data_IF_089175945910
#
_entry.id   IF_089175945910
#
_cell.length_a   1.000
_cell.length_b   1.000
_cell.length_c   1.000
_cell.angle_alpha   90.00
_cell.angle_beta   90.00
_cell.angle_gamma   90.00
#
_symmetry.space_group_name_H-M   'P 1'
#
loop_
_entity.id
_entity.type
_entity.pdbx_description
1 polymer ?
#
# COMPACT_ATOMS: atom_id res chain seq x y z
N UNK A 1 -1.19 -53.83 18.61
CA UNK A 1 -1.84 -52.18 18.17
C UNK A 1 -1.53 -51.07 17.82
N UNK A 2 -0.37 -50.64 17.00
CA UNK A 2 0.42 -48.88 16.84
C UNK A 2 -0.49 -48.25 16.05
N UNK A 3 -0.98 -47.44 17.28
CA UNK A 3 -1.50 -46.37 16.50
C UNK A 3 -0.99 -44.66 17.47
N UNK A 4 0.80 -45.01 17.10
CA UNK A 4 1.31 -43.50 16.81
C UNK A 4 1.45 -43.08 15.22
N UNK A 5 1.20 -42.16 15.08
CA UNK A 5 1.60 -41.38 14.08
C UNK A 5 0.73 -40.79 13.07
N UNK A 6 -0.13 -39.67 14.20
CA UNK A 6 -0.88 -38.68 13.32
C UNK A 6 -0.94 -37.24 14.29
N UNK A 7 -0.40 -37.35 15.26
CA UNK A 7 -0.58 -36.16 15.81
C UNK A 7 0.43 -35.06 15.73
N UNK A 8 1.81 -35.76 15.14
CA UNK A 8 3.23 -35.01 14.81
C UNK A 8 3.34 -33.61 13.60
N UNK A 9 2.54 -34.32 12.36
CA UNK A 9 2.36 -33.79 11.65
C UNK A 9 1.62 -32.32 11.44
N UNK A 10 0.69 -32.33 12.10
CA UNK A 10 -0.54 -31.09 12.25
C UNK A 10 -0.15 -29.65 12.84
N UNK A 11 1.31 -30.14 13.68
CA UNK A 11 1.58 -29.11 14.75
C UNK A 11 2.55 -28.47 14.27
N UNK A 12 3.14 -28.66 12.73
CA UNK A 12 3.92 -28.04 11.86
C UNK A 12 3.81 -26.97 11.15
N UNK A 13 2.34 -27.10 10.73
CA UNK A 13 1.80 -26.26 9.86
C UNK A 13 1.26 -24.77 10.74
N UNK A 14 0.94 -25.09 11.90
CA UNK A 14 0.70 -23.54 12.88
C UNK A 14 1.95 -22.66 12.93
N UNK A 15 3.51 -23.32 12.89
CA UNK A 15 4.16 -22.17 13.30
C UNK A 15 4.84 -21.49 12.29
N UNK A 16 5.01 -21.87 11.03
CA UNK A 16 5.33 -20.81 10.04
C UNK A 16 4.69 -20.11 9.37
N UNK A 17 3.35 -20.01 10.27
CA UNK A 17 2.48 -18.82 10.38
C UNK A 17 2.87 -17.30 11.00
N UNK A 18 3.74 -17.61 12.02
CA UNK A 18 4.18 -16.60 12.70
C UNK A 18 5.30 -15.78 12.67
N UNK A 19 6.16 -15.82 11.45
CA UNK A 19 7.16 -14.71 11.38
C UNK A 19 7.35 -14.47 9.92
N UNK A 20 6.96 -12.84 10.07
CA UNK A 20 6.82 -12.18 8.72
C UNK A 20 6.54 -11.45 8.42
N UNK A 21 4.72 -11.45 8.82
CA UNK A 21 3.78 -10.02 8.69
C UNK A 21 3.88 -9.12 9.37
N UNK A 22 4.31 -7.91 8.89
CA UNK A 22 4.54 -6.76 9.63
C UNK A 22 3.19 -6.10 9.54
N UNK A 23 2.68 -5.92 10.76
CA UNK A 23 0.58 -5.65 11.29
C UNK A 23 1.28 -3.98 10.98
N UNK A 24 0.93 -3.65 9.84
CA UNK A 24 0.49 -2.14 9.65
C UNK A 24 -0.06 -1.77 8.41
N UNK A 25 0.23 -2.49 7.44
CA UNK A 25 0.32 -1.76 5.75
C UNK A 25 -0.10 -2.79 4.86
N UNK A 26 -0.33 -2.58 4.03
CA UNK A 26 -0.47 -3.91 2.68
C UNK A 26 0.70 -4.13 1.81
N UNK A 27 1.57 -3.38 2.04
CA UNK A 27 2.75 -2.92 1.30
C UNK A 27 3.63 -1.30 1.42
N UNK A 28 4.75 -2.02 1.65
CA UNK A 28 5.88 -0.48 1.43
C UNK A 28 6.68 -0.61 0.10
N UNK A 29 6.94 0.85 -0.02
CA UNK A 29 7.70 0.84 -1.17
C UNK A 29 8.71 1.96 -1.07
N UNK A 30 10.45 1.35 -0.71
CA UNK A 30 11.30 2.03 -0.85
C UNK A 30 11.42 3.35 -2.01
N UNK A 31 11.66 4.31 -1.56
CA UNK A 31 12.55 5.50 -2.67
C UNK A 31 13.76 6.19 -1.89
N UNK A 32 15.20 5.70 -2.53
CA UNK A 32 16.24 5.68 -2.37
C UNK A 32 16.50 7.53 -2.15
N UNK A 33 17.34 7.35 -1.69
CA UNK A 33 17.77 9.48 -1.92
C UNK A 33 16.94 10.02 -2.10
N UNK A 34 15.59 10.03 -1.15
CA UNK A 34 14.57 11.10 -1.15
C UNK A 34 14.15 11.27 -0.06
N UNK A 35 14.06 12.18 0.19
CA UNK A 35 12.84 12.99 0.96
C UNK A 35 11.27 13.23 0.63
N UNK A 36 10.38 13.65 2.11
CA UNK A 36 9.18 13.11 2.14
C UNK A 36 8.50 14.76 0.70
N UNK A 37 9.26 15.70 0.72
CA UNK A 37 8.83 16.94 -0.13
C UNK A 37 9.27 16.36 -1.73
N UNK A 38 10.22 15.80 -2.13
CA UNK A 38 10.55 15.31 -3.66
C UNK A 38 9.30 13.74 -3.56
N UNK A 39 9.04 13.29 -3.08
CA UNK A 39 7.84 12.23 -3.02
C UNK A 39 6.40 12.83 -3.47
N UNK A 40 6.65 13.51 -2.51
CA UNK A 40 5.06 14.11 -2.43
C UNK A 40 4.65 15.23 -3.67
N UNK A 41 6.04 15.94 -4.09
CA UNK A 41 6.07 16.87 -5.47
C UNK A 41 5.72 15.12 -6.69
N UNK A 42 6.38 14.60 -6.58
CA UNK A 42 5.98 12.84 -7.51
C UNK A 42 4.76 12.99 -7.83
N UNK A 43 4.15 12.48 -6.76
CA UNK A 43 2.60 12.36 -6.08
C UNK A 43 1.86 13.19 -6.91
N UNK A 44 1.49 14.26 -6.44
CA UNK A 44 1.37 15.74 -7.11
C UNK A 44 1.19 15.93 -8.60
N UNK A 45 2.42 15.25 -9.32
CA UNK A 45 2.57 15.63 -10.68
C UNK A 45 1.68 14.18 -11.58
N UNK A 46 2.05 13.11 -10.65
CA UNK A 46 1.19 12.10 -11.19
C UNK A 46 -0.57 12.40 -11.27
N UNK A 47 -0.92 13.03 -10.34
CA UNK A 47 -2.16 13.51 -9.88
C UNK A 47 -2.53 14.47 -11.29
N UNK A 48 -1.91 15.67 -11.13
CA UNK A 48 -1.47 16.46 -12.52
C UNK A 48 -1.83 15.79 -14.10
N UNK A 49 -1.21 14.66 -14.20
CA UNK A 49 -0.93 13.82 -15.35
C UNK A 49 -1.66 13.00 -15.77
N UNK A 50 -2.55 12.27 -14.04
CA UNK A 50 -3.45 11.76 -14.33
C UNK A 50 -4.81 11.60 -13.56
N UNK A 51 -5.47 12.76 -14.06
CA UNK A 51 -6.64 13.65 -13.46
C UNK A 51 -7.31 12.34 -12.83
N UNK A 52 -7.89 11.29 -13.38
CA UNK A 52 -8.47 10.08 -12.91
C UNK A 52 -7.87 9.26 -11.72
N UNK A 53 -6.71 9.37 -11.73
CA UNK A 53 -6.38 9.17 -10.19
C UNK A 53 -6.75 9.72 -9.28
N UNK A 54 -7.28 11.29 -9.34
CA UNK A 54 -7.17 11.62 -8.50
C UNK A 54 -8.99 11.27 -8.32
N UNK A 55 -9.37 11.71 -6.97
CA UNK A 55 -10.98 12.17 -7.21
C UNK A 55 -10.91 13.69 -6.05
N UNK A 56 -11.19 14.30 -6.21
CA UNK A 56 -11.77 15.32 -5.48
C UNK A 56 -12.50 15.59 -4.53
N UNK A 57 -13.22 14.07 -4.25
CA UNK A 57 -14.02 14.13 -3.36
C UNK A 57 -14.03 12.62 -2.81
N UNK A 58 -12.88 12.67 -1.82
CA UNK A 58 -12.67 11.36 -0.91
C UNK A 58 -13.30 11.99 0.42
N UNK A 59 -14.16 12.91 0.67
CA UNK A 59 -14.67 13.14 2.25
C UNK A 59 -15.24 11.53 2.47
N UNK A 60 -15.81 10.74 2.27
CA UNK A 60 -15.91 9.49 2.59
C UNK A 60 -15.06 8.82 3.35
N UNK A 61 -13.58 9.05 3.14
CA UNK A 61 -12.33 8.53 3.31
C UNK A 61 -11.27 9.32 3.77
N UNK A 62 -11.42 10.21 3.62
CA UNK A 62 -10.73 11.40 4.43
C UNK A 62 -10.18 12.09 2.85
N UNK A 63 -9.46 13.11 3.42
CA UNK A 63 -8.48 14.10 2.28
C UNK A 63 -7.05 14.10 2.85
N UNK A 64 -6.75 14.43 1.51
CA UNK A 64 -5.29 14.30 1.23
C UNK A 64 -4.95 14.80 2.41
N UNK A 65 -3.19 15.35 2.91
CA UNK A 65 -2.99 15.68 4.12
C UNK A 65 -1.68 15.62 4.71
N UNK A 66 -0.82 16.56 3.82
CA UNK A 66 0.76 16.58 4.02
C UNK A 66 1.40 14.87 3.91
N UNK A 67 1.36 13.93 4.36
CA UNK A 67 2.18 13.03 3.97
C UNK A 67 0.72 11.66 3.66
N UNK A 68 -0.11 11.92 3.92
CA UNK A 68 -1.36 10.96 3.58
C UNK A 68 -2.03 11.25 2.14
N UNK A 69 -2.15 10.15 1.08
CA UNK A 69 -2.23 10.55 -0.29
C UNK A 69 -3.23 9.46 -0.34
N UNK A 70 -4.65 9.62 -1.33
CA UNK A 70 -5.26 8.83 -2.01
C UNK A 70 -5.24 8.79 -3.64
N UNK A 71 -5.82 7.45 -3.82
CA UNK A 71 -5.49 7.20 -5.29
C UNK A 71 -7.06 6.52 -5.26
N UNK A 72 -8.03 7.19 -6.73
CA UNK A 72 -8.87 5.99 -7.20
C UNK A 72 -8.10 5.30 -8.21
N UNK A 73 -9.07 4.14 -8.55
CA UNK A 73 -8.73 3.28 -9.61
C UNK A 73 -9.92 3.10 -10.20
N UNK A 74 -10.57 3.22 -11.61
CA UNK A 74 -11.40 2.09 -12.14
C UNK A 74 -10.70 1.11 -13.22
N UNK A 75 -11.38 0.33 -13.24
CA UNK A 75 -10.62 -1.07 -13.56
C UNK A 75 -11.97 -2.13 -13.52
N UNK A 76 -11.99 -2.69 -14.46
CA UNK A 76 -13.35 -3.78 -14.91
C UNK A 76 -14.59 -3.46 -14.82
N UNK A 77 -15.05 -2.54 -14.69
CA UNK A 77 -16.42 -1.78 -14.01
C UNK A 77 -16.22 -1.93 -12.67
N UNK A 78 -15.07 -1.99 -11.96
CA UNK A 78 -15.40 -1.58 -10.39
C UNK A 78 -14.18 -0.14 -10.32
N UNK A 79 -14.50 0.23 -9.01
CA UNK A 79 -14.02 1.46 -8.27
C UNK A 79 -13.25 0.92 -7.52
N UNK A 80 -11.78 1.38 -7.12
CA UNK A 80 -11.09 1.28 -5.75
C UNK A 80 -10.82 2.22 -5.28
N UNK A 81 -10.52 2.47 -4.00
CA UNK A 81 -9.69 3.51 -3.70
C UNK A 81 -8.31 3.31 -2.70
N UNK A 82 -7.15 3.24 -2.81
CA UNK A 82 -6.17 3.33 -1.95
C UNK A 82 -5.54 4.02 -1.06
N UNK A 83 -5.21 4.27 0.08
CA UNK A 83 -4.70 5.11 0.74
C UNK A 83 -3.42 4.66 1.38
N UNK A 84 -2.27 6.23 1.02
CA UNK A 84 -0.94 5.80 0.92
C UNK A 84 -0.46 6.79 1.75
N UNK A 85 0.53 6.53 2.86
CA UNK A 85 1.38 7.57 3.64
C UNK A 85 2.80 7.29 3.18
N UNK A 86 3.34 8.53 3.42
CA UNK A 86 5.09 8.89 2.98
C UNK A 86 5.48 8.59 4.68
N UNK A 87 6.61 7.68 4.70
CA UNK A 87 6.56 7.46 5.99
C UNK A 87 8.38 7.85 5.53
N UNK A 88 8.84 9.00 7.04
CA UNK A 88 10.31 9.22 7.09
C UNK A 88 11.14 8.63 7.93
N UNK A 89 11.85 7.85 8.39
CA UNK A 89 12.73 7.47 9.09
C UNK A 89 13.42 8.87 9.56
N UNK A 90 13.43 8.68 11.05
CA UNK A 90 14.30 10.20 11.73
C UNK A 90 16.15 10.05 11.35
N UNK A 91 15.97 8.80 10.77
CA UNK A 91 18.10 8.33 11.38
C UNK A 91 18.95 9.04 10.04
N UNK A 92 19.71 9.73 10.36
CA UNK A 92 20.44 10.17 9.52
C UNK A 92 21.40 9.69 8.74
N UNK A 93 21.41 8.68 9.05
CA UNK A 93 22.00 7.30 7.94
C UNK A 93 21.08 6.82 7.27
N UNK A 94 19.78 7.06 7.38
CA UNK A 94 18.72 6.04 6.65
C UNK A 94 18.25 7.62 5.17
N UNK A 95 18.33 7.14 4.33
CA UNK A 95 18.14 8.02 2.94
C UNK A 95 17.23 7.59 2.06
N UNK A 96 16.30 6.52 2.75
CA UNK A 96 15.49 6.01 2.03
C UNK A 96 13.79 6.46 3.09
N UNK A 97 13.09 7.00 2.16
CA UNK A 97 11.42 6.98 2.40
C UNK A 97 10.40 6.37 1.83
N UNK A 98 9.78 5.51 2.57
CA UNK A 98 8.60 4.41 2.28
C UNK A 98 7.28 5.43 1.83
N UNK A 99 6.94 4.57 0.62
CA UNK A 99 5.69 5.19 0.30
C UNK A 99 4.52 3.63 1.27
N UNK A 100 3.87 3.65 1.96
CA UNK A 100 3.11 2.11 2.92
C UNK A 100 1.53 2.77 1.96
N UNK A 101 1.16 1.70 1.31
CA UNK A 101 0.15 1.29 0.82
C UNK A 101 -0.77 0.90 2.52
N UNK A 102 -1.09 1.66 3.26
CA UNK A 102 -1.77 1.30 4.40
C UNK A 102 -3.71 1.02 4.66
N UNK A 103 -4.22 1.29 3.57
CA UNK A 103 -5.41 0.75 3.50
C UNK A 103 -5.97 0.64 1.96
N UNK A 104 -6.88 -0.60 1.62
CA UNK A 104 -7.54 -0.34 0.18
C UNK A 104 -8.90 -0.77 0.28
N UNK A 105 -9.87 -0.33 -0.39
CA UNK A 105 -11.35 -0.43 -0.45
C UNK A 105 -12.25 -0.42 -2.21
N UNK A 106 -13.30 -0.89 -2.08
CA UNK A 106 -13.95 -0.77 -3.35
C UNK A 106 -14.63 0.32 -3.13
N UNK A 107 -14.97 1.08 -3.87
CA UNK A 107 -15.72 2.53 -4.12
C UNK A 107 -17.12 2.67 -3.21
N UNK A 108 -17.91 3.11 -2.02
CA UNK A 108 -19.22 3.60 -1.70
C UNK A 108 -18.78 2.53 -0.66
N UNK A 109 -17.68 1.42 -0.22
CA UNK A 109 -17.52 0.51 1.13
C UNK A 109 -16.54 1.01 2.09
N UNK A 110 -16.71 1.42 3.22
CA UNK A 110 -15.85 1.39 4.25
C UNK A 110 -14.22 0.85 3.82
N UNK A 111 -13.37 1.74 4.14
CA UNK A 111 -11.74 1.45 4.63
C UNK A 111 -11.73 0.43 5.50
N UNK A 112 -11.19 -0.86 5.04
CA UNK A 112 -10.03 -1.47 6.16
C UNK A 112 -9.32 -0.99 6.64
N UNK A 113 -8.57 -1.08 7.86
CA UNK A 113 -7.00 -0.80 7.36
C UNK A 113 -6.64 -2.37 7.05
N UNK A 114 -5.57 -2.45 7.06
CA UNK A 114 -4.17 -3.52 6.28
C UNK A 114 -4.31 -4.26 7.27
N UNK A 115 -4.32 -4.34 9.15
CA UNK A 115 -3.98 -5.69 10.30
C UNK A 115 -5.74 -6.28 9.70
N UNK A 116 -6.75 -5.72 9.30
CA UNK A 116 -8.23 -6.34 9.18
C UNK A 116 -8.55 -7.10 8.37
N UNK A 117 -7.67 -6.72 7.24
CA UNK A 117 -7.85 -7.37 5.73
C UNK A 117 -7.14 -8.72 5.39
N UNK A 118 -7.84 -9.62 5.25
CA UNK A 118 -7.19 -11.22 4.89
C UNK A 118 -6.49 -11.59 3.89
N UNK A 119 -5.64 -11.98 3.30
CA UNK A 119 -4.32 -12.44 2.88
C UNK A 119 -4.89 -12.11 1.42
N UNK A 120 -5.44 -12.95 0.84
CA UNK A 120 -6.08 -12.41 -0.27
C UNK A 120 -6.36 -11.19 -0.64
N UNK A 121 -6.90 -10.35 -0.35
CA UNK A 121 -7.50 -9.23 -0.50
C UNK A 121 -6.13 -8.57 -0.21
N UNK A 122 -5.30 -8.73 0.32
CA UNK A 122 -4.37 -7.71 0.28
C UNK A 122 -3.16 -8.05 -0.58
N UNK A 123 -2.93 -8.82 -0.72
CA UNK A 123 -2.29 -9.34 -2.17
C UNK A 123 -3.22 -8.87 -3.61
N UNK A 124 -5.02 -9.01 -3.48
CA UNK A 124 -5.27 -8.14 -4.83
C UNK A 124 -5.20 -6.71 -5.02
N UNK A 125 -5.36 -5.73 -4.20
CA UNK A 125 -5.29 -4.88 -3.87
C UNK A 125 -3.70 -4.27 -4.21
N UNK A 126 -2.68 -5.14 -3.44
CA UNK A 126 -1.05 -4.57 -3.69
C UNK A 126 -0.99 -4.78 -5.25
N UNK A 127 -1.52 -5.97 -5.97
CA UNK A 127 -1.60 -6.13 -7.16
C UNK A 127 -2.03 -5.48 -8.48
N UNK A 128 -3.29 -5.00 -7.78
CA UNK A 128 -3.51 -3.09 -8.54
C UNK A 128 -3.11 -2.08 -7.94
N UNK A 129 -2.56 -1.83 -7.21
CA UNK A 129 -1.80 -0.42 -7.54
C UNK A 129 -0.14 -0.14 -7.85
N UNK A 130 0.65 -1.93 -7.70
CA UNK A 130 1.70 -1.78 -8.51
C UNK A 130 1.81 -2.04 -9.83
N UNK A 131 0.64 -2.52 -10.40
CA UNK A 131 0.15 -2.54 -12.21
C UNK A 131 0.15 -1.05 -12.52
N UNK A 132 -1.24 -0.50 -12.02
CA UNK A 132 -1.69 0.77 -12.32
C UNK A 132 -1.18 2.13 -11.94
N UNK A 133 -0.75 2.34 -10.41
CA UNK A 133 -0.17 3.05 -9.86
C UNK A 133 1.11 3.45 -9.97
N UNK A 134 1.58 2.89 -9.23
CA UNK A 134 2.90 2.22 -8.55
C UNK A 134 4.36 2.80 -9.40
N UNK A 135 3.79 2.68 -10.88
CA UNK A 135 4.76 2.83 -12.26
C UNK A 135 4.53 4.16 -12.39
N UNK A 136 3.60 5.11 -12.21
CA UNK A 136 3.82 6.53 -12.47
C UNK A 136 3.81 7.64 -11.59
N UNK A 137 3.89 6.50 -10.31
CA UNK A 137 5.16 7.29 -9.30
C UNK A 137 6.67 7.49 -9.04
N UNK A 138 6.95 5.85 -9.44
CA UNK A 138 8.30 6.02 -9.60
C UNK A 138 8.92 7.01 -10.93
N UNK A 139 7.55 7.06 -12.34
CA UNK A 139 8.15 7.55 -13.41
C UNK A 139 8.53 9.28 -12.82
N UNK A 140 7.73 9.89 -12.14
CA UNK A 140 7.48 11.58 -11.94
C UNK A 140 8.63 11.81 -10.54
N UNK A 141 8.82 10.60 -9.83
CA UNK A 141 9.78 10.59 -9.01
C UNK A 141 11.42 10.90 -9.70
N UNK A 142 11.70 9.79 -10.34
CA UNK A 142 13.25 9.91 -11.11
C UNK A 142 13.47 10.56 -12.28
N UNK A 143 12.56 11.72 -12.39
CA UNK A 143 12.43 12.78 -13.27
C UNK A 143 13.40 14.04 -12.53
N UNK A 144 13.30 13.81 -11.02
CA UNK A 144 14.50 14.71 -10.14
C UNK A 144 15.79 14.59 -9.88
N UNK A 145 15.82 13.50 -10.10
CA UNK A 145 17.22 12.85 -10.22
C UNK A 145 17.70 12.87 -11.58
#
# INVERSE_FOLDING_TARGET
>A
MKKKSHYLIIFLIVILGSCGGVIGNIQKYSFANANPDTLSAAINRVYQKYPDLIKNDTSMYGNNNGNIFYFVLSQEHERYVFKCTIISYPSPYDKDIDLSLTSATKWGTSMDLAPDMGYWQKRKYRNLFEKNILPKIYKEFKREE
#
